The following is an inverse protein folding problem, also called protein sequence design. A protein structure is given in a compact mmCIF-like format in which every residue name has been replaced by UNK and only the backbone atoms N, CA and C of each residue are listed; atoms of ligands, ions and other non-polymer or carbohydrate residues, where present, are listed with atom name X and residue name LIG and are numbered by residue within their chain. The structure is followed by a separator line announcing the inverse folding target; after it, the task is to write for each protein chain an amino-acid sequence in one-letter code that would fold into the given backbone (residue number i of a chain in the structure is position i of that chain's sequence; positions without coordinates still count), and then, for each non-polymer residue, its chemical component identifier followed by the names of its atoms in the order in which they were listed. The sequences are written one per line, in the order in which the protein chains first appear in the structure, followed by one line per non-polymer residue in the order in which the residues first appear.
data_IF_761417232049
#
_entry.id   IF_761417232049
#
_cell.length_a   1.000
_cell.length_b   1.000
_cell.length_c   1.000
_cell.angle_alpha   90.00
_cell.angle_beta   90.00
_cell.angle_gamma   90.00
#
_symmetry.space_group_name_H-M   'P 1'
#
loop_
_entity.id
_entity.type
_entity.pdbx_description
1 polymer ?
#
# COMPACT_ATOMS: atom_id res chain seq x y z
N UNK A 1 25.23 12.22 25.39
CA UNK A 1 25.54 11.82 23.98
C UNK A 1 24.48 10.48 23.45
N UNK A 2 24.40 9.69 24.79
CA UNK A 2 24.09 8.61 24.28
C UNK A 2 22.50 8.45 24.03
N UNK A 3 21.71 9.80 24.87
CA UNK A 3 20.21 10.05 24.96
C UNK A 3 19.98 10.46 23.74
N UNK A 4 21.11 11.19 22.93
CA UNK A 4 21.03 12.15 21.65
C UNK A 4 20.87 11.12 20.26
N UNK A 5 21.49 9.50 20.52
CA UNK A 5 21.70 8.84 19.51
C UNK A 5 20.54 7.68 19.67
N UNK A 6 19.96 7.44 21.10
CA UNK A 6 18.57 6.83 21.06
C UNK A 6 17.60 7.33 20.46
N UNK A 7 17.54 8.67 20.75
CA UNK A 7 16.45 9.79 20.14
C UNK A 7 16.40 10.10 18.43
N UNK A 8 17.34 9.78 17.92
CA UNK A 8 17.48 9.45 16.43
C UNK A 8 17.26 8.29 15.96
N UNK A 9 17.18 7.36 17.09
CA UNK A 9 16.78 6.08 16.03
C UNK A 9 15.77 5.70 16.25
N UNK A 10 14.70 6.29 17.76
CA UNK A 10 13.56 6.57 17.43
C UNK A 10 12.93 6.94 16.23
N UNK A 11 13.05 8.24 15.83
CA UNK A 11 12.93 8.79 15.06
C UNK A 11 13.31 8.21 13.27
N UNK A 12 14.15 7.67 13.53
CA UNK A 12 14.06 6.97 12.17
C UNK A 12 13.34 5.05 12.26
N UNK A 13 13.11 4.94 13.44
CA UNK A 13 11.83 3.79 13.40
C UNK A 13 10.37 4.48 13.20
N UNK A 14 9.77 5.65 13.32
CA UNK A 14 8.82 6.83 13.43
C UNK A 14 8.65 6.60 12.07
N UNK A 15 10.23 7.41 11.41
CA UNK A 15 9.97 7.85 9.79
C UNK A 15 9.91 6.44 8.77
N UNK A 16 10.56 5.33 9.43
CA UNK A 16 9.85 3.84 8.49
C UNK A 16 8.78 3.63 8.64
N UNK A 17 8.14 3.72 10.18
CA UNK A 17 6.77 3.18 9.79
C UNK A 17 5.75 4.43 9.42
N UNK A 18 6.16 5.47 9.29
CA UNK A 18 5.03 6.89 8.67
C UNK A 18 5.10 6.54 6.94
N UNK A 19 6.35 6.22 6.35
CA UNK A 19 6.50 5.99 5.24
C UNK A 19 5.74 5.05 4.34
N UNK A 20 5.61 3.75 5.44
CA UNK A 20 4.96 2.50 5.18
C UNK A 20 3.46 2.24 5.28
N UNK A 21 2.98 3.29 6.60
CA UNK A 21 1.60 3.52 6.71
C UNK A 21 1.17 4.42 5.65
N UNK A 22 1.66 5.32 5.02
CA UNK A 22 1.12 6.03 3.95
C UNK A 22 0.84 5.10 2.53
N UNK A 23 1.86 4.16 2.40
CA UNK A 23 1.45 3.86 1.20
C UNK A 23 0.27 2.37 1.37
N UNK A 24 0.38 1.45 2.94
CA UNK A 24 -0.31 0.97 3.13
C UNK A 24 -2.06 1.52 3.45
N UNK A 25 -2.39 2.47 3.77
CA UNK A 25 -3.60 3.34 3.91
C UNK A 25 -4.06 3.48 2.33
N UNK A 26 -3.12 3.71 1.41
CA UNK A 26 -3.75 4.55 -0.27
C UNK A 26 -4.05 2.98 -0.43
N UNK A 27 -2.91 1.94 -0.59
CA UNK A 27 -3.38 0.50 -1.03
C UNK A 27 -5.03 -0.33 -0.31
N UNK A 28 -5.18 -0.13 0.73
CA UNK A 28 -6.23 -0.63 1.58
C UNK A 28 -7.48 -0.05 1.39
N UNK A 29 -7.30 1.50 0.86
CA UNK A 29 -8.85 2.26 0.11
C UNK A 29 -8.71 2.08 -1.48
N UNK A 30 -7.80 1.73 -2.17
CA UNK A 30 -8.20 0.95 -3.67
C UNK A 30 -9.11 -0.71 -3.34
N UNK A 31 -8.13 -1.12 -1.94
CA UNK A 31 -8.95 -2.53 -2.21
C UNK A 31 -10.51 -2.23 -1.72
N UNK A 32 -11.07 -1.31 -0.59
CA UNK A 32 -12.26 -1.25 -0.71
C UNK A 32 -12.74 -0.60 -1.55
N UNK A 33 -12.18 0.43 -2.05
CA UNK A 33 -13.00 1.16 -3.34
C UNK A 33 -13.46 -0.01 -4.39
N UNK A 34 -12.11 -0.43 -4.72
CA UNK A 34 -12.06 -1.94 -5.99
C UNK A 34 -13.31 -2.54 -5.51
N UNK A 35 -13.41 -2.69 -4.55
CA UNK A 35 -14.60 -4.22 -3.93
C UNK A 35 -15.87 -3.58 -4.11
N UNK A 36 -16.14 -2.32 -3.59
CA UNK A 36 -17.57 -1.49 -3.67
C UNK A 36 -17.93 -1.44 -5.15
N UNK A 37 -17.09 -0.90 -6.10
CA UNK A 37 -17.54 -1.20 -7.45
C UNK A 37 -17.55 -2.06 -8.18
N UNK A 38 -17.03 -3.05 -7.61
CA UNK A 38 -17.48 -4.81 -8.51
C UNK A 38 -18.52 -5.41 -8.35
N UNK A 39 -18.95 -4.67 -6.72
CA UNK A 39 -19.76 -5.29 -5.95
C UNK A 39 -21.16 -5.04 -6.55
N UNK A 40 -21.38 -3.08 -7.14
CA UNK A 40 -22.33 -2.14 -7.69
C UNK A 40 -22.37 -2.63 -8.82
N UNK A 41 -21.09 -3.17 -9.62
CA UNK A 41 -21.23 -3.88 -10.60
C UNK A 41 -22.46 -4.58 -10.98
N UNK A 42 -21.77 -6.02 -9.84
CA UNK A 42 -22.53 -7.26 -10.12
C UNK A 42 -24.06 -7.06 -9.96
N UNK A 43 -24.70 -5.76 -8.94
CA UNK A 43 -25.45 -5.85 -8.55
C UNK A 43 -26.49 -5.59 -9.95
N UNK A 44 -25.94 -4.57 -10.60
CA UNK A 44 -26.40 -4.29 -12.20
C UNK A 44 -26.64 -5.29 -12.84
N UNK A 45 -25.70 -6.11 -12.81
CA UNK A 45 -25.96 -8.01 -13.89
C UNK A 45 -27.29 -8.51 -13.08
N UNK A 46 -27.33 -8.40 -11.91
CA UNK A 46 -28.72 -9.04 -11.44
C UNK A 46 -29.73 -8.66 -11.42
N UNK A 47 -29.98 -7.27 -10.76
CA UNK A 47 -31.42 -6.37 -11.02
C UNK A 47 -31.29 -5.65 -12.28
N UNK A 48 -30.38 -5.27 -12.97
CA UNK A 48 -30.41 -4.07 -14.49
C UNK A 48 -30.83 -5.15 -15.57
N UNK A 49 -29.92 -6.32 -15.46
CA UNK A 49 -30.44 -7.27 -16.87
C UNK A 49 -31.70 -7.40 -17.04
N UNK A 50 -32.79 -7.56 -16.06
CA UNK A 50 -34.19 -7.98 -16.42
C UNK A 50 -34.67 -6.56 -16.87
N UNK A 51 -34.54 -5.85 -16.66
CA UNK A 51 -35.13 -4.50 -16.41
C UNK A 51 -34.70 -3.69 -17.81
N UNK A 52 -33.61 -4.19 -18.20
CA UNK A 52 -32.98 -3.75 -19.82
C UNK A 52 -33.76 -3.62 -20.92
N UNK A 53 -34.26 -2.70 -21.72
CA UNK A 53 -34.68 -3.25 -23.04
C UNK A 53 -34.06 -3.90 -24.17
N UNK A 54 -34.38 -5.08 -24.82
CA UNK A 54 -33.62 -6.22 -25.55
C UNK A 54 -33.36 -5.26 -26.74
N UNK A 55 -34.37 -4.44 -27.36
CA UNK A 55 -34.17 -4.02 -28.52
C UNK A 55 -33.67 -2.27 -28.16
N UNK A 56 -33.00 -1.72 -28.96
CA UNK A 56 -31.71 -2.68 -30.24
C UNK A 56 -30.55 -3.19 -29.29
N UNK A 57 -30.70 -4.88 -29.81
CA UNK A 57 -29.47 -5.71 -29.24
C UNK A 57 -27.80 -5.33 -29.27
N UNK A 58 -28.02 -4.13 -30.23
CA UNK A 58 -26.51 -3.87 -30.09
C UNK A 58 -25.92 -2.72 -28.91
N UNK A 59 -26.99 -2.19 -28.55
CA UNK A 59 -26.95 -1.66 -27.73
C UNK A 59 -26.64 -2.05 -26.24
N UNK A 60 -26.77 -3.17 -25.51
CA UNK A 60 -26.83 -4.01 -24.86
C UNK A 60 -25.19 -5.03 -25.05
N UNK A 61 -25.16 -5.50 -26.34
CA UNK A 61 -23.73 -5.48 -26.49
C UNK A 61 -22.34 -4.44 -25.84
N UNK A 62 -22.64 -3.46 -26.50
CA UNK A 62 -21.91 -2.17 -25.58
C UNK A 62 -22.28 -2.16 -24.50
N UNK A 63 -23.12 -1.94 -23.70
CA UNK A 63 -23.07 -2.07 -22.07
C UNK A 63 -23.08 -3.23 -21.66
N UNK A 64 -22.78 -4.34 -21.99
CA UNK A 64 -22.25 -5.65 -21.44
C UNK A 64 -20.68 -5.54 -21.66
N UNK A 65 -19.86 -4.95 -22.69
CA UNK A 65 -18.75 -4.51 -22.84
C UNK A 65 -18.31 -3.71 -21.82
N UNK A 66 -18.89 -2.79 -21.35
CA UNK A 66 -18.64 -1.66 -20.28
C UNK A 66 -18.87 -2.53 -18.55
N UNK A 67 -19.71 -3.16 -18.84
CA UNK A 67 -19.77 -4.14 -17.47
C UNK A 67 -19.12 -5.00 -16.82
N UNK A 68 -18.04 -5.93 -18.27
CA UNK A 68 -17.21 -6.82 -18.25
C UNK A 68 -16.15 -5.96 -17.95
N UNK A 69 -15.86 -4.87 -18.67
CA UNK A 69 -14.65 -4.30 -18.81
C UNK A 69 -13.97 -3.57 -17.14
N UNK A 70 -15.39 -3.49 -16.21
CA UNK A 70 -15.27 -2.49 -15.08
C UNK A 70 -14.80 -3.91 -14.51
N UNK A 71 -16.02 -4.70 -14.11
CA UNK A 71 -15.20 -6.39 -13.39
C UNK A 71 -13.45 -6.50 -13.39
N UNK A 72 -13.47 -6.62 -14.94
CA UNK A 72 -12.14 -6.69 -14.95
C UNK A 72 -10.69 -6.16 -14.57
N UNK A 73 -11.04 -4.63 -14.90
CA UNK A 73 -10.18 -3.66 -14.40
C UNK A 73 -10.33 -3.50 -12.47
N UNK A 74 -11.98 -3.50 -12.37
CA UNK A 74 -12.02 -3.88 -10.74
C UNK A 74 -10.95 -4.99 -10.00
N UNK A 75 -11.29 -6.09 -10.65
CA UNK A 75 -10.81 -7.18 -10.02
C UNK A 75 -8.93 -7.67 -10.21
N UNK A 76 -8.51 -6.81 -11.22
CA UNK A 76 -7.10 -6.55 -11.24
C UNK A 76 -6.56 -5.73 -10.30
N UNK A 77 -7.12 -4.23 -10.48
CA UNK A 77 -6.80 -3.25 -9.49
C UNK A 77 -6.79 -3.95 -8.13
N UNK A 78 -8.03 -4.97 -7.54
CA UNK A 78 -7.96 -5.55 -6.39
C UNK A 78 -6.90 -6.40 -6.22
N UNK A 79 -6.49 -6.72 -6.75
CA UNK A 79 -5.33 -8.04 -6.77
C UNK A 79 -4.29 -7.63 -6.47
N UNK A 80 -3.87 -6.36 -7.20
CA UNK A 80 -2.63 -5.83 -7.57
C UNK A 80 -2.49 -5.29 -6.07
N UNK A 81 -3.58 -4.53 -5.67
CA UNK A 81 -3.68 -3.49 -4.02
C UNK A 81 -3.03 -4.37 -3.15
N UNK A 82 -3.94 -6.04 -3.45
CA UNK A 82 -3.68 -6.74 -2.26
C UNK A 82 -1.86 -7.25 -2.10
N UNK A 83 -1.65 -7.58 -3.34
CA UNK A 83 -0.14 -7.98 -3.81
C UNK A 83 0.90 -6.35 -2.94
N UNK A 84 0.31 -5.78 -3.42
CA UNK A 84 1.31 -4.61 -2.96
C UNK A 84 1.27 -4.43 -1.14
N UNK A 85 0.11 -4.30 -0.40
CA UNK A 85 -0.11 -4.01 0.62
C UNK A 85 0.57 -5.30 1.64
N UNK A 86 0.36 -6.58 1.14
CA UNK A 86 1.16 -7.69 1.49
C UNK A 86 2.77 -7.38 1.25
N UNK A 87 3.19 -6.83 0.09
CA UNK A 87 4.68 -6.69 0.47
C UNK A 87 5.27 -5.43 1.15
N UNK A 88 4.25 -4.56 1.23
CA UNK A 88 4.66 -3.61 1.72
C UNK A 88 4.90 -3.62 3.57
N UNK A 89 3.66 -4.31 3.88
CA UNK A 89 3.58 -5.04 5.27
C UNK A 89 5.02 -5.59 5.97
N UNK A 90 5.12 -6.68 4.97
CA UNK A 90 6.28 -7.40 5.31
C UNK A 90 7.68 -6.81 5.13
N UNK A 91 7.84 -6.37 3.80
CA UNK A 91 9.04 -5.47 4.32
C UNK A 91 9.47 -4.20 5.00
N UNK A 92 8.08 -3.28 6.09
CA UNK A 92 8.33 -3.15 6.66
C UNK A 92 8.91 -3.63 7.84
N UNK A 93 8.46 -4.58 8.16
CA UNK A 93 8.69 -5.65 9.50
C UNK A 93 9.82 -5.67 9.28
N UNK A 94 10.52 -6.72 8.28
CA UNK A 94 11.92 -6.81 7.88
C UNK A 94 13.17 -5.69 8.19
N UNK A 95 12.83 -4.31 7.80
CA UNK A 95 13.39 -2.94 7.54
C UNK A 95 13.10 -2.70 9.63
N UNK A 96 12.40 -3.06 10.31
CA UNK A 96 11.99 -2.41 11.64
C UNK A 96 13.09 -3.74 12.72
N UNK A 97 13.18 -4.93 11.95
CA UNK A 97 14.00 -6.14 12.59
C UNK A 97 15.27 -6.76 12.03
N UNK A 98 15.76 -6.12 10.99
CA UNK A 98 16.47 -6.70 10.70
C UNK A 98 17.71 -5.22 10.19
N UNK A 99 17.24 -4.35 9.68
CA UNK A 99 18.25 -3.15 9.34
C UNK A 99 18.09 -2.06 10.49
N UNK A 100 16.75 -1.81 11.05
CA UNK A 100 17.06 -0.85 11.79
C UNK A 100 16.63 -1.58 13.62
N UNK A 101 17.41 -2.58 13.87
CA UNK A 101 17.33 -3.29 14.98
C UNK A 101 17.82 -1.85 16.15
N UNK A 102 17.49 -2.31 17.94
CA UNK A 102 17.83 -1.22 18.32
C UNK A 102 19.74 -1.83 18.72
N UNK A 103 20.11 -0.46 19.49
CA UNK A 103 21.46 -0.69 19.58
C UNK A 103 21.75 -1.74 20.88
N UNK A 104 22.52 -2.43 20.48
CA UNK A 104 22.90 -3.75 21.69
C UNK A 104 23.36 -3.18 22.52
N UNK A 105 23.56 -2.54 23.57
CA UNK A 105 24.00 -2.22 24.57
C UNK A 105 25.58 -2.90 25.00
N UNK A 106 26.69 -2.08 24.97
CA UNK A 106 28.34 -2.00 24.94
C UNK A 106 28.23 -2.81 26.42
N UNK A 107 29.50 -3.20 26.73
CA UNK A 107 29.67 -4.25 27.87
C UNK A 107 29.94 -2.89 29.08
N UNK A 108 30.44 -1.86 28.26
CA UNK A 108 30.59 -0.65 29.52
C UNK A 108 29.48 -0.28 29.76
N UNK A 109 28.40 -0.09 28.82
CA UNK A 109 26.43 0.12 29.28
C UNK A 109 26.20 -0.93 30.31
N UNK A 110 26.36 -1.86 30.05
CA UNK A 110 26.10 -2.67 31.16
C UNK A 110 26.79 -2.60 32.38
N UNK A 111 28.26 -2.36 32.39
CA UNK A 111 29.05 -2.27 33.65
C UNK A 111 28.39 -1.16 34.68
N UNK A 112 28.42 -0.09 33.58
CA UNK A 112 27.65 1.23 34.11
C UNK A 112 26.03 1.08 34.96
N UNK A 113 25.52 0.03 34.35
CA UNK A 113 23.95 -0.42 34.39
C UNK A 113 24.47 -0.98 35.67
N UNK A 114 25.49 -1.77 36.09
CA UNK A 114 25.37 -2.87 37.19
C UNK A 114 25.98 -1.82 38.12
N UNK A 115 26.81 -0.97 37.59
CA UNK A 115 27.24 -0.06 39.03
C UNK A 115 26.26 0.59 39.58
N UNK A 116 25.00 1.42 38.82
CA UNK A 116 24.04 2.22 38.71
C UNK A 116 22.76 1.20 39.55
N UNK A 117 22.86 -0.01 39.14
CA UNK A 117 22.16 -0.91 40.09
C UNK A 117 22.56 -1.72 41.73
N UNK A 118 24.26 -1.62 41.58
CA UNK A 118 24.86 -1.77 42.83
C UNK A 118 24.32 -0.80 43.76
N UNK A 119 24.53 0.41 42.96
CA UNK A 119 24.49 2.14 43.91
C UNK A 119 22.64 2.19 44.26
N UNK A 120 21.63 1.74 43.69
CA UNK A 120 20.67 1.53 44.30
C UNK A 120 20.45 0.58 44.89
N UNK A 121 21.12 -0.57 45.42
CA UNK A 121 20.85 -1.43 46.15
C UNK A 121 21.31 -1.41 47.44
N UNK A 122 22.78 -0.93 47.30
CA UNK A 122 23.58 -0.11 48.19
C UNK A 122 23.20 0.88 49.22
N UNK A 123 22.06 1.62 48.56
CA UNK A 123 21.27 3.35 49.34
C UNK A 123 20.56 2.68 50.58
N UNK A 124 20.66 1.62 51.05
CA UNK A 124 19.69 1.06 52.09
C UNK A 124 18.58 1.11 51.93
N UNK A 125 17.54 0.19 53.08
CA UNK A 125 16.26 -0.38 53.19
C UNK A 125 15.42 0.58 52.90
N UNK A 126 15.67 2.33 53.15
CA UNK A 126 14.84 3.16 53.54
C UNK A 126 14.72 3.72 52.06
N UNK A 127 14.77 3.58 50.76
CA UNK A 127 14.72 3.51 49.40
C UNK A 127 13.51 3.08 49.33
N UNK A 128 13.43 1.75 49.13
CA UNK A 128 12.20 0.60 49.07
C UNK A 128 11.14 0.98 49.62
N UNK A 129 10.60 1.46 50.63
CA UNK A 129 9.76 2.23 51.15
C UNK A 129 8.81 3.29 50.91
N UNK A 130 9.60 4.24 49.75
CA UNK A 130 9.29 5.79 49.47
C UNK A 130 7.78 4.94 48.25
N UNK A 131 6.66 5.59 49.17
CA UNK A 131 5.48 5.73 48.17
C UNK A 131 5.85 6.50 47.02
N UNK A 132 5.17 5.78 45.54
CA UNK A 132 5.21 6.36 44.75
C UNK A 132 3.67 7.68 44.51
N UNK A 133 4.40 9.20 44.72
CA UNK A 133 4.02 10.15 44.07
C UNK A 133 3.16 11.25 44.93
N UNK A 134 3.83 11.48 46.21
CA UNK A 134 3.85 12.42 47.32
C UNK A 134 4.84 12.94 47.75
N UNK A 135 5.91 14.04 47.00
CA UNK A 135 6.40 15.42 47.40
C UNK A 135 7.09 15.80 46.07
N UNK A 136 6.47 17.03 45.97
CA UNK A 136 7.51 18.36 45.45
C UNK A 136 9.32 18.43 45.11
N UNK A 137 9.49 19.35 43.73
CA UNK A 137 10.52 19.50 43.19
C UNK A 137 11.79 19.27 44.16
N UNK A 138 12.77 18.58 43.75
CA UNK A 138 14.32 18.66 44.39
C UNK A 138 15.10 20.18 44.37
N UNK A 139 14.87 20.43 45.81
CA UNK A 139 15.63 21.26 46.47
C UNK A 139 16.01 20.75 48.27
N UNK A 140 16.97 20.18 48.40
CA UNK A 140 18.36 20.59 49.03
C UNK A 140 19.09 19.85 49.94
N UNK A 141 20.37 19.60 48.86
CA UNK A 141 21.49 19.66 49.54
C UNK A 141 22.38 18.17 49.44
N UNK A 142 23.26 17.87 48.23
CA UNK A 142 23.92 17.07 48.71
C UNK A 142 24.65 17.78 47.32
N UNK A 143 25.67 18.66 47.09
CA UNK A 143 26.64 18.76 45.66
C UNK A 143 27.37 17.12 45.55
N UNK A 144 26.65 16.63 44.67
CA UNK A 144 27.18 15.27 43.42
C UNK A 144 28.45 15.89 42.92
N UNK A 145 29.66 16.33 43.56
CA UNK A 145 30.45 16.87 42.44
C UNK A 145 30.67 15.51 41.39
N UNK A 146 30.63 15.97 40.61
CA UNK A 146 31.23 14.77 38.80
C UNK A 146 32.47 14.42 39.44
N UNK A 147 33.14 13.55 39.48
CA UNK A 147 34.81 12.91 39.92
C UNK A 147 34.88 13.27 38.37
N UNK A 148 35.89 14.30 38.42
CA UNK A 148 36.89 14.66 37.65
C UNK A 148 37.92 13.69 37.66
N UNK A 149 38.13 13.06 36.21
CA UNK A 149 39.02 11.95 35.75
C UNK A 149 40.32 12.91 36.11
N UNK A 150 41.19 12.36 36.54
CA UNK A 150 42.50 12.70 37.01
C UNK A 150 43.24 11.92 36.59
N UNK A 151 44.56 12.92 35.91
CA UNK A 151 45.29 11.79 34.95
C UNK A 151 46.52 11.46 35.71
N UNK A 152 46.31 9.61 35.33
CA UNK A 152 47.04 9.06 36.11
C UNK A 152 48.72 9.71 36.34
N UNK A 153 49.06 9.84 36.96
CA UNK A 153 50.38 10.13 37.49
C UNK A 153 51.11 8.87 38.38
N UNK A 154 51.92 7.69 37.39
CA UNK A 154 52.74 6.72 37.68
C UNK A 154 53.38 7.15 39.03
N UNK A 155 53.50 7.03 39.70
CA UNK A 155 54.37 6.37 41.03
C UNK A 155 55.33 5.23 41.32
N UNK A 156 56.65 4.81 40.96
CA UNK A 156 57.26 3.95 40.93
C UNK A 156 57.59 2.97 42.26
N UNK A 157 57.05 2.74 43.00
CA UNK A 157 57.15 2.61 44.58
C UNK A 157 55.97 1.58 45.33
N UNK A 158 55.49 0.62 44.61
CA UNK A 158 54.61 -0.25 45.69
C UNK A 158 55.84 -1.98 45.08
N UNK A 159 56.00 -2.44 46.34
CA UNK A 159 57.04 -3.28 46.02
C UNK A 159 55.90 -4.89 46.12
N UNK A 160 56.97 -6.02 45.35
CA UNK A 160 56.02 -7.37 45.33
C UNK A 160 55.80 -8.40 46.80
N UNK A 161 55.09 -9.27 46.76
CA UNK A 161 55.39 -10.45 47.23
C UNK A 161 54.22 -11.63 47.00
N UNK A 162 54.33 -12.89 46.62
CA UNK A 162 55.89 -13.54 46.31
C UNK A 162 54.97 -14.76 45.54
N UNK A 163 55.88 -15.22 44.07
CA UNK A 163 55.79 -16.61 43.34
C UNK A 163 55.45 -17.66 44.45
N UNK A 164 54.41 -18.32 43.57
CA UNK A 164 54.17 -19.53 43.69
C UNK A 164 54.38 -20.76 42.54
N UNK A 165 55.75 -21.16 42.27
CA UNK A 165 56.68 -21.94 41.10
C UNK A 165 55.41 -23.48 40.47
N UNK A 166 55.96 -22.93 39.21
CA UNK A 166 55.84 -24.50 38.07
C UNK A 166 54.12 -24.93 37.80
N UNK A 167 53.96 -24.85 36.25
CA UNK A 167 53.67 -25.42 35.48
C UNK A 167 53.97 -24.87 33.91
N UNK A 168 54.24 -25.23 32.94
CA UNK A 168 54.61 -25.39 31.78
C UNK A 168 53.57 -24.04 30.75
N UNK A 169 54.34 -23.22 30.14
CA UNK A 169 53.43 -22.56 28.85
C UNK A 169 53.18 -23.70 27.84
N UNK A 170 51.44 -23.80 27.50
CA UNK A 170 51.31 -24.38 26.22
C UNK A 170 50.44 -23.40 25.20
N UNK A 171 51.39 -23.28 24.38
CA UNK A 171 50.74 -22.08 23.15
C UNK A 171 49.88 -22.66 22.68
N UNK A 172 48.60 -22.53 22.91
CA UNK A 172 47.09 -23.55 22.62
C UNK A 172 46.67 -21.79 21.37
N UNK A 173 46.49 -23.07 20.18
CA UNK A 173 46.50 -22.76 18.76
C UNK A 173 44.84 -22.16 18.66
N UNK A 174 44.39 -21.42 18.15
CA UNK A 174 42.68 -20.67 17.70
C UNK A 174 42.15 -21.84 17.04
N UNK A 175 41.07 -22.46 17.57
CA UNK A 175 40.28 -23.47 16.84
C UNK A 175 39.18 -23.28 16.27
N UNK A 176 39.36 -23.03 14.99
CA UNK A 176 38.34 -22.51 13.66
C UNK A 176 36.94 -23.02 13.65
N UNK A 177 36.11 -22.07 14.28
CA UNK A 177 34.80 -22.76 13.94
C UNK A 177 34.07 -23.17 12.90
N UNK A 178 33.65 -24.51 13.10
CA UNK A 178 33.41 -25.01 11.35
C UNK A 178 32.38 -23.67 10.69
N UNK A 179 32.80 -24.13 9.23
CA UNK A 179 32.00 -23.49 7.94
C UNK A 179 30.83 -24.06 7.81
N UNK A 180 30.17 -24.93 8.15
CA UNK A 180 28.91 -25.28 7.69
C UNK A 180 27.72 -24.74 8.36
N UNK A 181 27.93 -24.06 9.72
CA UNK A 181 26.29 -23.40 10.03
C UNK A 181 26.39 -21.86 9.48
N UNK A 182 27.45 -21.19 8.73
CA UNK A 182 27.59 -20.00 8.30
C UNK A 182 26.88 -19.76 6.30
N UNK A 183 26.71 -21.50 6.35
CA UNK A 183 26.03 -21.08 4.68
C UNK A 183 24.97 -21.68 4.98
N UNK A 184 24.31 -21.92 5.66
CA UNK A 184 22.91 -22.78 5.92
C UNK A 184 21.81 -21.24 6.29
N UNK A 185 22.58 -20.50 7.36
CA UNK A 185 22.14 -19.24 7.45
C UNK A 185 22.21 -17.83 6.49
N UNK A 186 22.81 -18.73 5.50
CA UNK A 186 22.54 -17.37 4.33
C UNK A 186 21.94 -17.74 3.21
N UNK A 187 21.77 -19.05 2.70
CA UNK A 187 21.04 -19.50 1.35
C UNK A 187 19.28 -19.34 1.75
N UNK A 188 18.62 -18.74 2.67
CA UNK A 188 17.42 -18.24 3.15
C UNK A 188 17.59 -16.99 2.46
N UNK A 189 18.50 -16.09 2.76
CA UNK A 189 18.71 -14.93 2.35
C UNK A 189 18.79 -14.65 1.10
N UNK A 190 19.08 -15.65 -0.07
CA UNK A 190 20.00 -15.49 -0.98
C UNK A 190 18.53 -15.72 -1.84
N UNK A 191 17.30 -16.65 -1.40
CA UNK A 191 15.83 -16.42 -2.14
C UNK A 191 15.46 -15.31 -1.79
N UNK A 192 15.34 -14.42 -1.30
CA UNK A 192 15.12 -13.07 -1.28
C UNK A 192 15.33 -12.07 -2.41
N UNK A 193 14.61 -12.26 -3.41
CA UNK A 193 14.99 -11.30 -4.63
C UNK A 193 14.84 -9.90 -4.71
N UNK A 194 15.54 -9.05 -3.13
CA UNK A 194 15.82 -7.30 -2.87
C UNK A 194 16.90 -7.63 -2.38
N UNK A 195 17.34 -8.50 -1.46
CA UNK A 195 19.07 -7.79 -0.38
C UNK A 195 20.25 -8.09 -1.37
N UNK A 196 20.67 -7.35 -2.20
CA UNK A 196 21.89 -7.64 -3.05
C UNK A 196 23.29 -7.90 -1.99
N UNK A 197 24.26 -8.69 -2.40
CA UNK A 197 25.15 -9.69 -1.73
C UNK A 197 25.96 -7.97 -0.96
N UNK A 198 25.85 -6.79 -1.87
CA UNK A 198 26.34 -5.24 -1.43
C UNK A 198 25.94 -4.85 -0.07
N UNK A 199 24.65 -5.23 0.39
CA UNK A 199 24.35 -4.38 1.84
C UNK A 199 24.37 -6.00 2.57
N UNK A 200 24.12 -7.62 2.18
CA UNK A 200 24.95 -8.06 3.50
C UNK A 200 26.55 -7.79 4.09
N UNK A 201 27.52 -7.28 2.93
CA UNK A 201 28.91 -7.32 3.48
C UNK A 201 29.09 -5.80 4.10
N UNK A 202 28.12 -5.04 3.65
CA UNK A 202 27.71 -3.67 4.24
C UNK A 202 27.43 -3.67 6.08
N UNK A 203 26.35 -4.82 5.97
CA UNK A 203 25.80 -5.09 7.11
C UNK A 203 26.99 -5.86 8.26
N UNK A 204 27.64 -6.91 7.69
CA UNK A 204 28.97 -7.70 8.16
C UNK A 204 29.83 -7.01 8.67
N UNK A 205 30.02 -6.15 7.51
CA UNK A 205 31.80 -5.48 8.23
C UNK A 205 31.58 -4.26 8.76
N UNK A 206 30.88 -3.61 9.62
CA UNK A 206 30.90 -2.27 10.11
C UNK A 206 29.81 -2.73 11.35
N UNK A 207 30.71 -2.67 12.77
CA UNK A 207 30.14 -2.48 14.20
C UNK A 207 29.34 -3.23 15.06
N UNK A 208 29.54 -3.86 15.81
CA UNK A 208 28.73 -4.10 17.34
C UNK A 208 28.25 -2.58 17.50
N UNK A 209 26.94 -3.64 17.87
CA UNK A 209 25.98 -2.63 18.34
C UNK A 209 25.85 -1.21 18.24
N UNK A 210 26.76 -0.50 17.44
CA UNK A 210 26.07 1.08 17.33
C UNK A 210 25.19 1.71 16.07
N UNK A 211 24.69 2.41 15.84
CA UNK A 211 23.97 2.61 14.83
C UNK A 211 25.45 2.52 13.70
N UNK A 212 25.40 1.78 13.00
CA UNK A 212 26.21 1.90 12.04
C UNK A 212 26.57 2.91 10.95
N UNK A 213 27.84 2.98 10.42
CA UNK A 213 27.95 4.17 9.03
C UNK A 213 26.56 4.40 8.30
N UNK A 214 25.64 3.01 8.67
CA UNK A 214 24.15 3.47 7.78
C UNK A 214 23.60 4.41 8.38
N UNK A 215 23.71 5.02 9.60
CA UNK A 215 22.82 6.24 10.50
C UNK A 215 23.57 7.34 9.87
N UNK A 216 24.62 7.38 9.41
CA UNK A 216 25.20 8.86 8.40
C UNK A 216 24.26 9.12 7.48
N UNK A 217 23.73 10.31 7.64
CA UNK A 217 23.02 10.72 6.82
C UNK A 217 22.73 10.40 5.28
N UNK A 218 21.87 9.77 5.30
CA UNK A 218 21.16 9.31 3.47
C UNK A 218 21.62 7.66 3.11
N UNK A 219 21.97 7.00 3.96
CA UNK A 219 22.02 5.31 3.74
C UNK A 219 20.74 5.06 3.67
N UNK A 220 19.47 5.49 5.04
CA UNK A 220 18.63 5.00 5.15
C UNK A 220 17.42 5.29 3.99
N UNK A 221 17.54 6.04 3.44
CA UNK A 221 16.66 6.78 2.20
C UNK A 221 16.95 5.95 1.34
N UNK A 222 18.09 5.60 1.07
CA UNK A 222 18.50 4.71 -0.25
C UNK A 222 18.22 3.57 -0.38
N UNK A 223 17.87 2.80 1.15
CA UNK A 223 17.65 1.50 1.46
C UNK A 223 16.08 1.69 1.26
N UNK A 224 15.66 2.94 1.80
CA UNK A 224 13.93 2.90 1.47
C UNK A 224 13.37 2.59 0.37
N UNK A 225 14.27 3.57 -0.71
CA UNK A 225 13.87 3.90 -1.67
C UNK A 225 13.85 2.58 -3.15
N UNK A 226 15.38 1.99 -2.26
CA UNK A 226 15.22 0.58 -2.81
C UNK A 226 13.91 -0.76 -2.87
N UNK A 227 13.62 -0.77 -1.20
CA UNK A 227 12.65 -1.54 -1.31
C UNK A 227 11.30 -1.20 -1.54
N UNK A 228 11.15 0.58 -2.04
CA UNK A 228 9.74 1.49 -2.22
C UNK A 228 9.52 0.96 -3.74
N UNK A 229 10.72 0.51 -4.64
CA UNK A 229 10.47 0.19 -5.69
C UNK A 229 10.19 -1.11 -6.17
N UNK A 230 10.55 -1.69 -4.91
CA UNK A 230 10.00 -3.54 -5.42
C UNK A 230 8.18 -3.37 -5.08
N UNK A 231 7.54 -2.27 -4.93
CA UNK A 231 5.85 -2.69 -4.57
C UNK A 231 5.18 -0.98 -4.76
N UNK A 232 6.22 -0.31 -5.56
CA UNK A 232 5.33 1.25 -6.43
C UNK A 232 5.28 0.73 -7.84
N UNK A 233 5.56 -0.07 -8.71
CA UNK A 233 4.60 -0.67 -9.43
C UNK A 233 3.18 -1.48 -9.14
N UNK A 234 3.24 -2.08 -8.12
CA UNK A 234 1.48 -2.54 -7.61
C UNK A 234 0.79 -1.39 -7.38
N UNK A 235 1.85 -0.16 -6.44
CA UNK A 235 0.63 0.53 -6.53
C UNK A 235 0.37 1.72 -7.61
N UNK A 236 0.97 1.86 -8.28
CA UNK A 236 0.74 2.65 -10.09
C UNK A 236 -0.68 1.63 -10.49
N UNK A 237 -0.17 1.02 -10.82
CA UNK A 237 -1.16 -0.41 -11.29
C UNK A 237 -2.50 -0.73 -10.74
N UNK A 238 -2.33 -0.67 -9.75
CA UNK A 238 -3.61 -0.70 -8.57
C UNK A 238 -4.37 0.93 -9.16
N UNK A 239 -3.92 1.49 -9.07
CA UNK A 239 -4.51 3.20 -9.12
C UNK A 239 -4.66 3.15 -11.40
N UNK A 240 -4.15 3.05 -11.73
CA UNK A 240 -4.58 2.51 -12.98
C UNK A 240 -5.99 2.25 -13.16
N UNK A 241 -6.05 0.83 -13.04
CA UNK A 241 -6.97 -0.40 -12.67
C UNK A 241 -8.01 0.51 -12.06
N UNK A 242 -7.96 0.87 -10.84
CA UNK A 242 -9.05 1.58 -10.31
C UNK A 242 -10.14 2.74 -10.92
N UNK A 243 -8.89 3.75 -11.43
CA UNK A 243 -9.69 4.52 -12.33
C UNK A 243 -10.07 3.96 -13.82
N UNK A 244 -9.79 2.87 -14.71
CA UNK A 244 -10.50 2.70 -15.37
C UNK A 244 -11.85 1.95 -15.18
N UNK A 245 -11.46 0.83 -14.33
CA UNK A 245 -13.01 0.68 -13.17
C UNK A 245 -13.87 1.54 -13.06
N UNK A 246 -13.54 2.69 -12.20
CA UNK A 246 -14.70 3.58 -12.26
C UNK A 246 -15.13 4.30 -13.52
N UNK A 247 -14.23 4.74 -14.54
CA UNK A 247 -14.62 5.37 -15.85
C UNK A 247 -15.76 4.23 -16.72
N UNK A 248 -15.52 2.97 -16.46
CA UNK A 248 -16.18 2.12 -17.23
C UNK A 248 -17.61 1.79 -16.15
N UNK A 249 -17.79 1.72 -14.92
CA UNK A 249 -18.44 2.07 -13.92
C UNK A 249 -19.70 3.45 -14.38
N UNK A 250 -18.97 4.21 -15.08
CA UNK A 250 -19.53 5.96 -14.99
C UNK A 250 -20.31 5.68 -16.83
N UNK A 251 -19.93 4.95 -17.42
CA UNK A 251 -20.52 4.84 -19.20
C UNK A 251 -21.22 3.62 -18.62
N UNK A 252 -21.53 2.16 -17.99
CA UNK A 252 -22.49 1.48 -17.61
C UNK A 252 -23.90 2.57 -17.01
N UNK A 253 -23.62 3.07 -16.00
CA UNK A 253 -24.85 4.21 -15.63
C UNK A 253 -25.20 4.80 -16.84
N UNK A 254 -24.77 5.59 -17.83
CA UNK A 254 -25.05 6.36 -18.92
C UNK A 254 -25.74 5.24 -20.19
N UNK A 255 -24.94 4.31 -20.43
CA UNK A 255 -25.75 3.03 -21.38
C UNK A 255 -26.78 2.81 -21.04
N UNK A 256 -26.91 2.33 -19.39
CA UNK A 256 -28.32 1.88 -18.62
C UNK A 256 -29.42 3.06 -18.71
N UNK A 257 -28.47 4.25 -18.43
CA UNK A 257 -29.69 5.57 -18.69
C UNK A 257 -30.82 5.71 -19.47
N UNK A 258 -29.80 5.66 -20.96
CA UNK A 258 -30.12 5.77 -22.36
C UNK A 258 -30.65 4.43 -22.91
N UNK A 259 -30.71 3.43 -22.65
CA UNK A 259 -31.75 2.28 -22.82
C UNK A 259 -33.20 2.48 -21.70
N UNK A 260 -32.74 2.92 -20.74
CA UNK A 260 -34.67 2.78 -19.93
C UNK A 260 -35.21 4.20 -20.37
N UNK A 261 -34.56 5.59 -20.29
CA UNK A 261 -35.14 6.88 -21.04
C UNK A 261 -35.39 6.68 -22.26
N UNK A 262 -34.77 6.21 -23.36
CA UNK A 262 -34.78 5.92 -24.66
C UNK A 262 -35.73 4.77 -25.51
N UNK A 263 -35.32 3.95 -25.16
CA UNK A 263 -35.67 2.69 -25.49
C UNK A 263 -36.84 1.93 -24.95
N UNK A 264 -37.07 1.96 -23.95
CA UNK A 264 -38.53 1.82 -22.73
C UNK A 264 -39.73 2.20 -23.06
N UNK A 265 -40.38 1.36 -23.61
CA UNK A 265 -41.79 1.88 -23.75
C UNK A 265 -42.74 1.04 -23.09
N UNK A 266 -42.62 1.23 -21.77
CA UNK A 266 -43.07 0.63 -20.86
C UNK A 266 -44.81 1.13 -20.39
N UNK A 267 -44.99 2.46 -20.88
CA UNK A 267 -46.42 2.69 -20.39
C UNK A 267 -46.92 3.31 -21.88
N UNK A 268 -47.91 2.00 -22.11
CA UNK A 268 -49.23 2.79 -22.92
C UNK A 268 -50.56 3.24 -22.02
N UNK A 269 -50.93 4.35 -22.72
CA UNK A 269 -50.72 4.81 -23.99
C UNK A 269 -50.05 5.81 -24.05
N UNK A 270 -49.22 6.44 -23.02
CA UNK A 270 -48.15 7.78 -23.05
C UNK A 270 -47.01 6.71 -22.58
N UNK A 271 -46.47 6.53 -24.17
CA UNK A 271 -44.92 6.57 -23.84
C UNK A 271 -44.06 7.48 -23.18
N UNK A 272 -43.70 6.73 -21.92
CA UNK A 272 -42.70 7.95 -20.83
C UNK A 272 -41.13 8.17 -21.09
N UNK A 273 -41.39 8.45 -22.92
CA UNK A 273 -40.08 8.09 -23.21
C UNK A 273 -39.38 9.86 -22.78
N UNK A 274 -38.05 10.40 -22.41
CA UNK A 274 -37.83 11.61 -21.82
C UNK A 274 -36.03 11.33 -22.52
N UNK A 275 -36.10 12.38 -23.80
CA UNK A 275 -34.76 11.99 -24.26
C UNK A 275 -34.11 13.38 -24.05
N UNK A 276 -34.20 14.10 -22.86
CA UNK A 276 -33.91 15.04 -22.54
C UNK A 276 -33.11 14.68 -21.51
N UNK A 277 -33.83 13.57 -20.73
CA UNK A 277 -33.09 13.15 -19.57
C UNK A 277 -31.69 12.05 -19.54
N UNK A 278 -32.25 11.18 -20.87
CA UNK A 278 -31.18 10.62 -21.28
C UNK A 278 -30.32 11.28 -21.60
N UNK A 279 -30.07 11.91 -22.73
CA UNK A 279 -28.93 13.05 -22.83
C UNK A 279 -28.44 13.60 -22.03
N UNK A 280 -28.93 14.00 -21.00
CA UNK A 280 -28.28 14.91 -19.59
C UNK A 280 -28.08 13.00 -19.12
N UNK A 281 -27.90 12.24 -18.91
CA UNK A 281 -27.39 11.63 -17.99
C UNK A 281 -25.95 10.91 -18.68
N UNK A 282 -25.88 10.88 -20.45
CA UNK A 282 -25.04 10.43 -21.24
C UNK A 282 -24.02 11.57 -21.24
N UNK A 283 -24.19 12.43 -21.49
CA UNK A 283 -23.14 14.10 -21.49
C UNK A 283 -22.74 14.38 -19.90
N UNK A 284 -23.40 13.93 -19.03
CA UNK A 284 -23.20 14.07 -17.40
C UNK A 284 -22.31 12.72 -17.46
N UNK A 285 -22.19 11.71 -17.65
CA UNK A 285 -20.95 10.61 -17.63
C UNK A 285 -20.05 10.84 -18.41
N UNK A 286 -20.20 10.87 -19.50
CA UNK A 286 -19.43 11.62 -20.72
C UNK A 286 -18.03 12.62 -20.13
N UNK A 287 -19.05 13.38 -19.28
CA UNK A 287 -18.31 14.55 -18.44
C UNK A 287 -17.29 14.39 -17.40
N UNK A 288 -17.74 13.16 -16.53
CA UNK A 288 -17.41 12.72 -15.43
C UNK A 288 -16.21 11.97 -15.85
N UNK A 289 -16.45 11.03 -16.89
CA UNK A 289 -15.45 10.22 -17.11
C UNK A 289 -14.13 10.74 -17.57
N UNK A 290 -14.05 11.68 -18.26
CA UNK A 290 -12.97 12.53 -18.35
C UNK A 290 -12.48 13.33 -17.23
N UNK A 291 -13.36 14.34 -16.37
CA UNK A 291 -12.98 14.95 -15.67
C UNK A 291 -11.85 13.93 -15.08
N UNK A 292 -12.76 12.55 -14.26
CA UNK A 292 -12.05 11.48 -13.55
C UNK A 292 -10.63 11.43 -14.10
N UNK A 293 -10.41 11.27 -15.39
CA UNK A 293 -9.15 10.96 -16.60
C UNK A 293 -8.24 12.13 -16.36
N UNK A 294 -8.18 13.20 -16.55
CA UNK A 294 -7.68 14.35 -16.05
C UNK A 294 -7.52 14.46 -14.56
N UNK A 295 -8.10 14.37 -13.57
CA UNK A 295 -7.80 14.42 -12.57
C UNK A 295 -6.99 13.32 -11.88
N UNK A 296 -7.10 12.24 -12.05
CA UNK A 296 -6.02 11.14 -11.51
C UNK A 296 -4.76 10.72 -12.67
N UNK A 297 -4.65 10.59 -14.22
CA UNK A 297 -3.45 10.67 -14.92
C UNK A 297 -3.42 11.30 -15.16
N UNK A 298 -1.79 11.65 -15.05
CA UNK A 298 -1.18 12.99 -15.77
C UNK A 298 -0.43 12.15 -17.05
N UNK A 299 -1.15 12.35 -18.15
CA UNK A 299 -0.46 11.65 -19.18
C UNK A 299 -0.32 12.85 -20.05
N UNK A 300 0.67 12.72 -21.13
CA UNK A 300 1.19 13.60 -21.92
C UNK A 300 -0.09 14.30 -22.76
N UNK A 301 0.17 15.51 -23.50
CA UNK A 301 -1.11 16.37 -24.02
C UNK A 301 -1.86 15.37 -25.45
N UNK A 302 -0.93 14.77 -26.09
CA UNK A 302 -1.27 14.15 -27.26
C UNK A 302 -2.23 12.90 -27.13
N UNK A 303 -1.44 11.87 -26.15
CA UNK A 303 -2.19 10.78 -25.03
C UNK A 303 -3.46 10.69 -24.69
N UNK A 304 -3.60 12.28 -23.90
CA UNK A 304 -4.51 12.36 -23.13
C UNK A 304 -5.70 13.03 -24.32
N UNK A 305 -5.48 13.81 -24.77
CA UNK A 305 -6.78 14.07 -26.12
C UNK A 305 -6.92 12.58 -27.34
N UNK A 306 -6.39 11.54 -27.25
CA UNK A 306 -6.81 10.38 -27.78
C UNK A 306 -7.72 9.68 -26.88
N UNK A 307 -7.20 9.56 -25.78
CA UNK A 307 -7.82 8.71 -24.79
C UNK A 307 -8.92 9.48 -24.32
N UNK A 308 -9.10 10.45 -24.53
CA UNK A 308 -10.78 11.70 -24.34
C UNK A 308 -11.72 11.17 -25.43
N UNK A 309 -11.00 11.56 -26.48
CA UNK A 309 -12.07 11.35 -27.96
C UNK A 309 -11.92 9.94 -27.59
N UNK A 310 -11.63 8.81 -27.44
CA UNK A 310 -12.38 7.29 -27.74
C UNK A 310 -13.19 7.33 -26.31
N UNK A 311 -12.96 7.69 -25.54
CA UNK A 311 -14.03 7.59 -24.42
C UNK A 311 -15.32 8.60 -24.53
N UNK A 312 -15.26 10.06 -25.10
CA UNK A 312 -16.50 10.90 -25.51
C UNK A 312 -17.10 10.01 -26.72
N UNK A 313 -16.83 10.18 -27.57
CA UNK A 313 -17.10 9.46 -29.14
C UNK A 313 -17.99 8.68 -29.28
N UNK A 314 -17.91 7.00 -28.08
CA UNK A 314 -18.75 6.28 -28.74
C UNK A 314 -19.97 6.29 -27.80
N UNK A 315 -20.39 6.88 -26.72
CA UNK A 315 -21.32 7.01 -25.88
C UNK A 315 -22.42 8.18 -26.71
N UNK A 316 -21.70 9.10 -27.22
CA UNK A 316 -22.12 9.82 -28.34
C UNK A 316 -23.14 9.28 -29.00
N UNK A 317 -22.08 8.92 -29.98
CA UNK A 317 -22.30 8.08 -31.09
C UNK A 317 -23.76 7.22 -31.17
N UNK A 318 -23.66 6.33 -29.89
CA UNK A 318 -24.95 5.35 -30.11
C UNK A 318 -26.03 6.23 -29.05
N UNK A 319 -25.82 7.22 -28.36
CA UNK A 319 -27.16 8.26 -27.91
C UNK A 319 -27.81 8.86 -29.15
N UNK A 320 -26.81 9.15 -30.08
CA UNK A 320 -27.38 9.59 -31.42
C UNK A 320 -28.02 8.84 -31.95
N UNK A 321 -27.31 7.63 -32.83
CA UNK A 321 -27.87 6.45 -33.33
C UNK A 321 -29.27 6.09 -32.20
N UNK A 322 -29.70 5.92 -31.54
CA UNK A 322 -30.98 5.40 -30.85
C UNK A 322 -31.83 6.14 -31.06
N UNK A 323 -31.60 7.62 -30.95
CA UNK A 323 -31.97 9.00 -31.03
C UNK A 323 -33.20 8.81 -32.76
N UNK A 324 -32.03 8.74 -33.46
CA UNK A 324 -32.43 8.56 -34.40
C UNK A 324 -33.45 7.08 -34.81
N UNK A 325 -33.07 6.64 -34.25
CA UNK A 325 -33.95 4.69 -34.20
C UNK A 325 -35.25 5.05 -33.32
N UNK A 326 -34.97 5.42 -32.71
CA UNK A 326 -36.57 6.33 -31.60
C UNK A 326 -37.38 7.11 -32.34
N UNK A 327 -36.63 8.07 -33.16
CA UNK A 327 -37.47 9.35 -33.67
C UNK A 327 -37.79 8.62 -35.15
N UNK A 328 -37.56 7.24 -35.71
CA UNK A 328 -38.22 6.83 -36.63
C UNK A 328 -39.27 5.94 -36.18
N UNK A 329 -39.12 5.14 -35.20
CA UNK A 329 -40.40 4.05 -34.65
C UNK A 329 -41.52 4.80 -34.03
N UNK A 330 -41.34 6.63 -33.96
CA UNK A 330 -42.18 7.58 -33.83
C UNK A 330 -43.53 7.55 -34.90
N UNK A 331 -42.56 8.24 -35.73
CA UNK A 331 -42.66 8.67 -37.00
C UNK A 331 -44.05 7.68 -37.65
N UNK A 332 -43.72 6.64 -37.47
CA UNK A 332 -44.88 5.32 -37.91
C UNK A 332 -46.11 5.50 -36.87
N UNK A 333 -47.45 6.52 -37.00
CA UNK A 333 -48.21 6.48 -36.39
C UNK A 333 -49.36 5.46 -36.59
N UNK A 334 -48.86 4.34 -37.39
CA UNK A 334 -49.80 3.34 -37.74
C UNK A 334 -48.51 2.11 -37.69
N UNK A 335 -47.64 1.84 -37.43
CA UNK A 335 -46.45 0.74 -37.39
C UNK A 335 -47.00 0.05 -36.44
N UNK A 336 -47.29 -1.39 -36.53
CA UNK A 336 -47.31 -2.22 -35.69
C UNK A 336 -45.84 -2.48 -35.27
N UNK A 337 -45.56 -3.09 -33.98
CA UNK A 337 -44.12 -3.40 -33.54
C UNK A 337 -43.99 -4.30 -34.49
N UNK A 338 -42.30 -4.66 -35.00
CA UNK A 338 -41.88 -5.39 -35.68
C UNK A 338 -41.91 -6.51 -34.81
N UNK A 339 -42.29 -6.43 -33.25
CA UNK A 339 -42.59 -8.12 -32.67
C UNK A 339 -44.34 -8.54 -33.03
N UNK A 340 -45.10 -7.59 -33.79
CA UNK A 340 -46.63 -7.89 -33.61
C UNK A 340 -46.64 -8.15 -35.57
N UNK A 341 -45.62 -8.12 -36.57
CA UNK A 341 -45.28 -8.50 -37.48
C UNK A 341 -44.88 -9.81 -38.17
N UNK A 342 -44.15 -10.47 -36.77
CA UNK A 342 -44.16 -11.99 -36.79
C UNK A 342 -45.07 -12.82 -36.32
N UNK A 343 -45.97 -13.37 -36.94
CA UNK A 343 -46.39 -14.29 -37.00
C UNK A 343 -45.57 -15.75 -36.81
N UNK A 344 -45.40 -16.41 -35.71
CA UNK A 344 -44.25 -17.25 -36.21
C UNK A 344 -44.72 -18.27 -36.71
N UNK A 345 -43.98 -18.33 -38.42
CA UNK A 345 -44.50 -18.87 -39.46
C UNK A 345 -43.22 -19.57 -39.74
N UNK A 346 -42.31 -19.70 -38.47
CA UNK A 346 -41.01 -20.63 -38.82
C UNK A 346 -40.65 -21.22 -37.37
N UNK A 347 -41.27 -21.97 -36.89
CA UNK A 347 -40.85 -23.14 -36.35
C UNK A 347 -42.02 -24.71 -36.36
N UNK A 348 -42.13 -25.23 -37.16
CA UNK A 348 -42.44 -26.31 -37.26
C UNK A 348 -41.30 -27.33 -36.74
N UNK A 349 -41.83 -28.40 -35.70
CA UNK A 349 -40.74 -29.24 -35.79
C UNK A 349 -39.34 -29.27 -34.88
N UNK A 350 -39.61 -29.97 -33.39
CA UNK A 350 -38.82 -30.80 -32.88
C UNK A 350 -38.99 -30.70 -31.50
N UNK A 351 -39.42 -31.88 -31.16
CA UNK A 351 -39.23 -32.52 -29.66
C UNK A 351 -39.51 -31.72 -28.26
#
# INVERSE_FOLDING_TARGET
MQNMRLAQWGLFREDVRDVFQLSTSNMDNYILVGALIVTAVMNFIFVGYPEFPLEPRWLLLLWNNCVFACIFFGMVSVWLAMHGSIAQRSARVKILTQAVRPPVPSLKDVEEAMRSQEHFEGDGAGRYFQPPAFALPYALGEKDEIPKTQPTTVDPNMRTLPTGAGVSQRKGRARAVPKTQKEEAVDWLSDAPFAGEEVLQHLQTVDNGGPGRSAVMHSHFWMLRRVQRGYACFDAYARIGLVLAAQHMLLVCAYYSLGHFMSKMDHWPIPAQNPGAAWLSLIAGAFCTTTLFKLDLFCGPKYRNLVQLTLVLPPLLSGLAIHLAASRTNHGRGGVRACDQVVPAWVPWAL
#
